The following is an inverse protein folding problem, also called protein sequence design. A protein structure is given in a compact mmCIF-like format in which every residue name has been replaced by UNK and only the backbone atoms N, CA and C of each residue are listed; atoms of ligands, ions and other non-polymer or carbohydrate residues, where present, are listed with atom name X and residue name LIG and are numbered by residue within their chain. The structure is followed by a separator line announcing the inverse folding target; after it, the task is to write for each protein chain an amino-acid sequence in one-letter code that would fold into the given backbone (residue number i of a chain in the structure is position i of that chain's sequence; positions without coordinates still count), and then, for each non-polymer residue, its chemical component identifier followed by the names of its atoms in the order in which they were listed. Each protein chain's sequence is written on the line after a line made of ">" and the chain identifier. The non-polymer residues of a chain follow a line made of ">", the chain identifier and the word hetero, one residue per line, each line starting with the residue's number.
data_IF_553772847799
#
_entry.id   IF_553772847799
#
_cell.length_a   1.000
_cell.length_b   1.000
_cell.length_c   1.000
_cell.angle_alpha   90.00
_cell.angle_beta   90.00
_cell.angle_gamma   90.00
#
_symmetry.space_group_name_H-M   'P 1'
#
loop_
_entity.id
_entity.type
_entity.pdbx_description
1 polymer ?
#
# COMPACT_ATOMS: atom_id res chain seq x y z
N UNK A 1 -17.22 13.24 -10.22
CA UNK A 1 -16.58 11.54 -9.66
C UNK A 1 -16.37 11.18 -8.44
N UNK A 2 -16.21 9.60 -8.10
CA UNK A 2 -16.24 9.11 -7.25
C UNK A 2 -15.18 9.66 -6.08
N UNK A 3 -14.56 9.72 -4.70
CA UNK A 3 -12.97 10.00 -4.50
C UNK A 3 -12.01 9.17 -4.69
N UNK A 4 -12.69 7.37 -5.07
CA UNK A 4 -11.83 6.78 -5.42
C UNK A 4 -11.41 7.24 -6.90
N UNK A 5 -12.19 7.34 -8.04
CA UNK A 5 -11.96 7.68 -9.55
C UNK A 5 -10.91 9.01 -9.46
N UNK A 6 -11.10 9.78 -8.58
CA UNK A 6 -10.28 11.27 -8.61
C UNK A 6 -8.81 10.61 -8.00
N UNK A 7 -8.71 9.82 -7.24
CA UNK A 7 -7.20 8.81 -6.80
C UNK A 7 -6.49 8.39 -7.47
N UNK A 8 -7.64 7.57 -8.30
CA UNK A 8 -6.81 6.68 -9.32
C UNK A 8 -6.46 7.34 -10.49
N UNK A 9 -6.65 8.76 -10.63
CA UNK A 9 -6.44 9.43 -12.09
C UNK A 9 -5.52 10.06 -11.45
N UNK A 10 -5.07 11.21 -10.54
CA UNK A 10 -4.40 11.33 -9.46
C UNK A 10 -2.88 10.74 -9.10
N UNK A 11 -3.27 9.74 -9.05
CA UNK A 11 -2.58 8.03 -9.00
C UNK A 11 -1.31 7.94 -10.29
N UNK A 12 -2.28 7.88 -11.50
CA UNK A 12 -2.06 7.78 -12.75
C UNK A 12 -0.89 9.01 -13.34
N UNK A 13 -1.25 10.27 -13.08
CA UNK A 13 -0.63 11.11 -13.62
C UNK A 13 0.54 11.18 -12.84
N UNK A 14 0.66 11.18 -11.52
CA UNK A 14 2.18 11.22 -10.66
C UNK A 14 2.79 9.77 -11.05
N UNK A 15 2.38 8.72 -11.57
CA UNK A 15 3.27 7.74 -11.86
C UNK A 15 3.72 7.66 -13.46
N UNK A 16 2.72 8.67 -14.40
CA UNK A 16 3.62 8.71 -15.64
C UNK A 16 4.56 10.41 -15.56
N UNK A 17 4.20 10.93 -14.40
CA UNK A 17 5.36 12.18 -14.75
C UNK A 17 6.73 11.74 -14.26
N UNK A 18 6.69 10.28 -12.88
CA UNK A 18 7.52 9.66 -12.44
C UNK A 18 8.15 9.23 -13.66
N UNK A 19 7.43 8.01 -14.54
CA UNK A 19 8.40 7.18 -14.83
C UNK A 19 9.55 8.27 -16.02
N UNK A 20 8.57 9.04 -16.73
CA UNK A 20 9.14 10.21 -18.07
C UNK A 20 10.43 10.74 -17.09
N UNK A 21 10.46 11.22 -15.76
CA UNK A 21 11.16 11.72 -15.41
C UNK A 21 12.85 10.68 -14.90
N UNK A 22 12.23 9.61 -14.50
CA UNK A 22 13.35 8.35 -14.56
C UNK A 22 13.90 8.20 -15.57
N UNK A 23 13.50 8.09 -16.57
CA UNK A 23 13.89 7.33 -17.93
C UNK A 23 14.66 9.05 -18.50
N UNK A 24 14.44 9.96 -18.49
CA UNK A 24 14.89 11.69 -18.38
C UNK A 24 16.31 11.47 -18.18
N UNK A 25 16.47 10.90 -16.66
CA UNK A 25 17.01 10.94 -15.80
C UNK A 25 18.23 10.03 -16.29
N UNK A 26 17.94 8.39 -16.73
CA UNK A 26 18.84 7.24 -17.13
C UNK A 26 19.16 8.13 -18.81
N UNK A 27 18.95 8.81 -19.16
CA UNK A 27 19.05 8.90 -20.69
C UNK A 27 20.18 10.10 -20.38
N UNK A 28 20.25 11.12 -19.65
CA UNK A 28 21.02 11.71 -19.42
C UNK A 28 22.38 11.60 -19.00
N UNK A 29 22.16 10.59 -17.63
CA UNK A 29 23.44 10.00 -16.94
C UNK A 29 24.26 9.12 -18.12
N UNK A 30 23.73 8.04 -18.83
CA UNK A 30 24.20 7.65 -20.12
C UNK A 30 25.03 8.34 -21.01
N UNK A 31 24.48 9.97 -21.34
CA UNK A 31 24.88 10.62 -22.19
C UNK A 31 25.91 11.06 -21.56
N UNK A 32 26.00 11.81 -20.46
CA UNK A 32 27.42 12.19 -19.75
C UNK A 32 28.36 11.22 -19.42
N UNK A 33 27.69 9.64 -19.47
CA UNK A 33 29.25 8.55 -19.38
C UNK A 33 29.58 8.49 -20.88
N UNK A 34 28.97 8.92 -21.53
CA UNK A 34 29.43 8.84 -23.20
C UNK A 34 30.60 9.36 -23.28
N UNK A 35 30.23 11.10 -23.23
CA UNK A 35 30.98 11.91 -22.88
C UNK A 35 32.47 12.13 -22.42
N UNK A 36 32.62 11.58 -21.26
CA UNK A 36 33.48 11.32 -20.53
C UNK A 36 34.51 9.79 -21.03
N UNK A 37 34.11 9.10 -21.25
CA UNK A 37 34.74 7.80 -21.59
C UNK A 37 34.84 8.31 -23.31
N UNK A 38 34.38 8.74 -24.42
CA UNK A 38 34.67 9.15 -25.71
C UNK A 38 35.52 10.66 -25.80
N UNK A 39 35.65 10.88 -24.54
CA UNK A 39 36.59 12.60 -24.74
C UNK A 39 37.01 13.03 -26.04
N UNK A 40 38.27 12.07 -26.64
CA UNK A 40 39.07 12.68 -27.59
C UNK A 40 38.62 11.40 -28.73
N UNK A 41 37.81 10.25 -28.62
CA UNK A 41 38.35 8.77 -28.87
C UNK A 41 37.93 9.43 -31.18
N UNK A 42 39.14 8.82 -31.57
CA UNK A 42 38.72 9.37 -32.94
C UNK A 42 37.72 8.12 -33.39
N UNK A 43 37.77 6.70 -32.78
CA UNK A 43 37.61 5.41 -33.47
C UNK A 43 35.81 5.77 -33.76
N UNK A 44 35.61 6.20 -34.73
CA UNK A 44 33.57 6.53 -34.91
C UNK A 44 32.93 5.72 -34.98
N UNK A 45 33.29 4.03 -35.30
CA UNK A 45 32.78 3.03 -34.79
C UNK A 45 32.71 2.65 -33.59
N UNK A 46 33.34 2.91 -32.28
CA UNK A 46 33.50 2.83 -31.32
C UNK A 46 32.21 4.18 -30.38
N UNK A 47 32.19 5.59 -31.31
CA UNK A 47 31.45 5.92 -30.85
C UNK A 47 30.26 5.75 -31.40
N UNK A 48 29.65 5.03 -32.54
CA UNK A 48 28.09 4.82 -33.19
C UNK A 48 28.16 3.55 -32.15
N UNK A 49 28.50 2.96 -31.88
CA UNK A 49 28.32 1.91 -30.86
C UNK A 49 27.93 1.94 -29.70
N UNK A 50 29.09 2.64 -29.10
CA UNK A 50 28.48 2.82 -27.91
C UNK A 50 27.39 4.05 -27.58
N UNK A 51 26.79 4.67 -28.92
CA UNK A 51 25.53 5.38 -28.60
C UNK A 51 24.27 4.44 -29.08
N UNK A 52 24.55 3.52 -29.64
CA UNK A 52 23.94 2.09 -29.93
C UNK A 52 22.94 2.17 -28.81
N UNK A 53 24.48 1.67 -27.77
CA UNK A 53 23.97 0.61 -26.59
C UNK A 53 23.69 1.80 -25.22
N UNK A 54 23.92 3.32 -25.45
CA UNK A 54 22.86 3.64 -24.88
C UNK A 54 21.55 3.84 -25.02
N UNK A 55 21.30 4.15 -26.44
CA UNK A 55 19.69 4.49 -26.81
C UNK A 55 18.73 3.29 -26.78
N UNK A 56 19.86 1.45 -26.70
CA UNK A 56 19.42 0.30 -26.40
C UNK A 56 18.57 0.59 -25.11
N UNK A 57 19.72 0.49 -23.99
CA UNK A 57 19.56 0.89 -22.52
C UNK A 57 18.68 1.76 -21.92
N UNK A 58 18.42 3.04 -22.52
CA UNK A 58 17.22 4.10 -22.26
C UNK A 58 15.79 2.93 -22.74
N UNK A 59 16.00 2.36 -23.72
CA UNK A 59 14.50 2.17 -24.38
C UNK A 59 14.70 0.95 -23.26
N UNK A 60 15.00 0.03 -23.29
CA UNK A 60 14.94 -1.11 -22.13
C UNK A 60 14.43 -0.82 -20.73
N UNK A 61 15.63 0.52 -20.47
CA UNK A 61 14.62 0.52 -19.11
C UNK A 61 13.51 1.18 -19.06
N UNK A 62 12.94 2.47 -20.18
CA UNK A 62 11.21 2.80 -20.53
C UNK A 62 10.52 1.51 -20.71
N UNK A 63 10.92 0.59 -20.69
CA UNK A 63 10.22 -0.75 -21.44
C UNK A 63 9.85 -0.98 -19.84
N UNK A 64 10.82 -1.43 -18.77
CA UNK A 64 11.09 -2.06 -17.48
C UNK A 64 9.93 -0.83 -16.99
N UNK A 65 9.80 0.80 -16.87
CA UNK A 65 9.32 1.39 -15.61
C UNK A 65 7.60 1.55 -16.41
N UNK A 66 7.63 1.62 -17.59
CA UNK A 66 5.98 1.73 -18.07
C UNK A 66 5.23 -0.03 -17.52
N UNK A 67 5.95 -0.87 -17.39
CA UNK A 67 4.93 -2.83 -16.89
C UNK A 67 5.36 -2.29 -15.38
N UNK A 68 6.28 -1.55 -14.88
CA UNK A 68 6.79 -1.55 -13.37
C UNK A 68 5.31 -0.26 -12.92
N UNK A 69 5.24 0.63 -13.74
CA UNK A 69 3.88 1.54 -13.18
C UNK A 69 2.64 1.31 -13.20
N UNK A 70 2.11 0.50 -14.47
CA UNK A 70 0.98 -0.07 -14.55
C UNK A 70 0.97 -1.14 -13.36
N UNK A 71 1.81 -1.98 -13.47
CA UNK A 71 1.54 -3.07 -12.02
C UNK A 71 1.15 -2.38 -11.16
N UNK A 72 2.19 -1.17 -10.51
CA UNK A 72 2.04 -0.68 -9.36
C UNK A 72 0.81 0.05 -9.13
N UNK A 73 -0.04 0.48 -10.09
CA UNK A 73 -1.02 1.34 -10.06
C UNK A 73 -2.25 0.21 -9.85
N UNK A 74 -2.41 -0.93 -10.47
CA UNK A 74 -3.07 -1.92 -10.75
C UNK A 74 -2.95 -2.39 -9.06
N UNK A 75 -2.05 -2.65 -8.40
CA UNK A 75 -2.21 -3.25 -7.28
C UNK A 75 -2.37 -1.89 -6.10
N UNK A 76 -2.24 -0.96 -6.21
CA UNK A 76 -2.36 0.15 -4.88
C UNK A 76 -3.97 0.52 -6.04
N UNK A 77 -4.32 0.40 -6.76
CA UNK A 77 -6.10 0.29 -7.16
C UNK A 77 -6.96 -0.91 -6.29
N UNK A 78 -6.37 -2.38 -6.43
CA UNK A 78 -6.82 -3.03 -5.46
C UNK A 78 -6.76 -3.12 -3.72
N UNK A 79 -5.94 -2.14 -3.54
CA UNK A 79 -5.69 -1.99 -2.20
C UNK A 79 -6.90 -1.01 -1.54
N UNK A 80 -6.75 0.00 -2.35
CA UNK A 80 -7.91 1.16 -2.33
C UNK A 80 -9.54 -0.09 -2.44
N UNK A 81 -9.74 -0.79 -3.06
CA UNK A 81 -10.99 -1.35 -3.01
C UNK A 81 -11.25 -2.10 -1.64
N UNK A 82 -9.94 -2.80 -1.68
CA UNK A 82 -10.25 -3.51 0.10
C UNK A 82 -10.22 -2.77 0.77
N UNK A 83 -9.75 -1.92 0.93
CA UNK A 83 -9.93 -0.63 2.16
C UNK A 83 -11.30 -0.30 2.32
N UNK A 84 -11.80 -0.04 1.13
CA UNK A 84 -13.22 0.34 0.87
C UNK A 84 -14.09 -0.36 1.18
N UNK A 85 -14.15 -1.76 0.74
CA UNK A 85 -15.00 -2.47 1.15
C UNK A 85 -15.11 -3.27 3.02
N UNK A 86 -13.65 -2.88 3.42
CA UNK A 86 -13.40 -3.43 4.42
C UNK A 86 -14.42 -2.32 5.78
N UNK A 87 -14.10 -0.61 5.35
CA UNK A 87 -14.56 0.02 5.80
C UNK A 87 -16.26 -0.03 5.42
N UNK A 88 -16.61 -0.14 4.73
CA UNK A 88 -18.66 -0.26 4.32
C UNK A 88 -18.89 -1.23 5.09
N UNK A 89 -18.17 -2.37 5.36
CA UNK A 89 -18.35 -3.96 6.24
C UNK A 89 -18.26 -3.69 7.73
N UNK A 90 -17.79 -3.09 8.05
CA UNK A 90 -17.75 -2.18 9.89
C UNK A 90 -18.53 -1.30 9.77
N UNK A 91 -18.91 -0.09 8.93
CA UNK A 91 -20.30 0.62 9.23
C UNK A 91 -21.64 -0.33 8.74
N UNK A 92 -21.69 -1.23 8.41
CA UNK A 92 -22.72 -1.88 8.46
C UNK A 92 -23.32 -2.81 9.84
N UNK A 93 -22.17 -3.57 10.42
CA UNK A 93 -22.22 -3.99 11.79
C UNK A 93 -22.07 -2.92 12.53
N UNK A 94 -21.84 -1.79 12.65
CA UNK A 94 -21.71 -0.77 13.81
C UNK A 94 -23.23 -0.24 13.52
N UNK A 95 -24.07 -0.09 12.36
CA UNK A 95 -25.40 0.14 12.64
C UNK A 95 -26.36 -0.41 13.09
N UNK A 96 -25.91 -1.98 12.86
CA UNK A 96 -26.44 -3.40 13.58
C UNK A 96 -26.67 -3.34 14.54
N UNK A 97 -25.82 -2.83 15.93
CA UNK A 97 -25.70 -2.71 16.94
C UNK A 97 -27.09 -2.70 17.70
N UNK A 98 -27.68 -3.49 19.01
CA UNK A 98 -28.68 -2.80 19.34
C UNK A 98 -27.97 -1.94 20.34
N UNK A 99 -29.02 -1.04 20.25
CA UNK A 99 -28.79 0.03 21.88
C UNK A 99 -28.70 -0.66 22.85
N UNK A 100 -28.11 -1.10 23.45
CA UNK A 100 -28.18 -1.49 25.28
C UNK A 100 -28.99 0.08 25.57
N UNK A 101 -29.75 0.34 26.09
CA UNK A 101 -29.88 1.01 27.32
C UNK A 101 -29.51 0.85 28.60
N UNK A 102 -28.34 1.48 29.25
CA UNK A 102 -27.77 1.54 30.32
C UNK A 102 -28.82 2.01 31.14
N UNK A 103 -28.93 1.44 32.57
CA UNK A 103 -29.90 2.07 33.50
C UNK A 103 -31.07 2.07 33.86
N UNK A 104 -31.69 1.29 34.63
CA UNK A 104 -32.87 1.15 35.54
C UNK A 104 -32.43 0.37 36.96
N UNK A 105 -32.75 2.19 38.01
CA UNK A 105 -32.68 1.53 39.50
C UNK A 105 -33.47 0.86 39.79
N UNK A 106 -33.47 -0.43 40.41
CA UNK A 106 -34.36 -0.69 41.74
C UNK A 106 -34.26 -1.18 42.85
N UNK A 107 -34.16 -0.51 44.26
CA UNK A 107 -33.67 -1.41 44.97
C UNK A 107 -34.65 -1.94 45.82
N UNK A 108 -34.51 -3.03 46.19
CA UNK A 108 -35.27 -4.38 46.92
C UNK A 108 -34.40 -4.82 48.00
N UNK A 109 -35.16 -4.87 48.93
CA UNK A 109 -34.66 -5.25 50.83
C UNK A 109 -33.96 -6.43 51.27
N UNK A 110 -32.93 -6.94 51.57
CA UNK A 110 -32.80 -8.03 52.34
C UNK A 110 -33.54 -9.06 53.23
N UNK A 111 -33.70 -10.48 53.13
CA UNK A 111 -34.01 -11.29 53.72
C UNK A 111 -32.88 -12.61 54.42
N UNK A 112 -33.10 -12.81 55.40
CA UNK A 112 -32.45 -13.38 56.41
C UNK A 112 -32.40 -14.36 56.52
N UNK A 113 -31.55 -15.76 56.77
CA UNK A 113 -31.49 -17.08 57.24
C UNK A 113 -31.88 -18.07 56.68
N UNK A 114 -31.22 -19.40 56.74
CA UNK A 114 -30.17 -19.93 57.64
C UNK A 114 -29.90 -20.77 57.15
N UNK A 115 -28.79 -21.82 57.49
CA UNK A 115 -28.30 -23.24 57.39
C UNK A 115 -27.36 -23.14 56.20
N UNK A 116 -26.32 -24.45 56.23
CA UNK A 116 -25.19 -24.70 57.09
C UNK A 116 -24.44 -25.80 56.29
N UNK A 117 -23.34 -25.73 56.26
CA UNK A 117 -22.21 -26.50 55.75
C UNK A 117 -22.64 -27.46 54.88
N UNK A 118 -21.68 -28.01 53.97
CA UNK A 118 -20.37 -28.64 54.33
C UNK A 118 -19.22 -28.05 53.40
N UNK A 119 -17.58 -28.50 53.63
CA UNK A 119 -16.82 -28.32 53.13
C UNK A 119 -16.35 -29.40 51.93
N UNK A 120 -15.78 -28.95 50.78
CA UNK A 120 -14.58 -29.86 50.82
C UNK A 120 -13.66 -28.85 49.86
N UNK A 121 -12.17 -28.69 49.91
CA UNK A 121 -11.17 -27.81 49.60
C UNK A 121 -10.85 -29.20 48.81
N UNK A 122 -9.90 -28.81 47.74
CA UNK A 122 -8.90 -29.11 46.81
C UNK A 122 -8.61 -28.26 45.54
N UNK A 123 -7.64 -27.48 45.14
CA UNK A 123 -6.34 -27.34 45.46
C UNK A 123 -5.74 -28.47 44.01
N UNK A 124 -5.75 -27.44 43.06
CA UNK A 124 -4.87 -27.65 42.13
C UNK A 124 -4.23 -26.55 41.43
N UNK A 125 -2.99 -25.98 41.51
CA UNK A 125 -2.55 -25.16 40.72
C UNK A 125 -1.56 -25.41 39.64
N UNK A 126 -1.94 -24.28 38.47
CA UNK A 126 -1.45 -25.09 37.43
C UNK A 126 0.27 -24.77 37.10
N UNK A 127 1.01 -24.87 36.75
CA UNK A 127 2.10 -24.67 36.05
C UNK A 127 2.44 -25.56 34.75
#
# INVERSE_FOLDING_TARGET
>A
MSSNEVFQTQLCTIMDIFVESAVREVSRLLDECFVAVMGNEENSLLKREMTRVNKTNTRKFASFMEVLSKTSIEKIALLTYVVESEVRAVEKTAENRPLRRAGGRTEGKPLRGEHVTDLAKVGYVPS
#
